data_IF_089786099400
#
_entry.id   IF_089786099400
#
_cell.length_a   1.000
_cell.length_b   1.000
_cell.length_c   1.000
_cell.angle_alpha   90.00
_cell.angle_beta   90.00
_cell.angle_gamma   90.00
#
_symmetry.space_group_name_H-M   'P 1'
#
loop_
_entity.id
_entity.type
_entity.pdbx_description
1 polymer ?
#
# COMPACT_ATOMS: atom_id res chain seq x y z
N UNK A 1 -12.39 16.70 7.41
CA UNK A 1 -11.08 16.37 8.10
C UNK A 1 -11.03 14.60 8.42
N UNK A 2 -10.93 13.83 8.19
CA UNK A 2 -11.10 12.67 8.90
C UNK A 2 -10.14 12.22 9.83
N UNK A 3 -10.62 11.90 11.37
CA UNK A 3 -9.64 11.74 12.16
C UNK A 3 -8.47 10.48 11.49
N UNK A 4 -7.29 10.99 10.82
CA UNK A 4 -6.74 10.17 10.78
C UNK A 4 -5.59 10.50 9.33
N UNK A 5 -6.08 10.24 8.58
CA UNK A 5 -5.41 10.84 7.03
C UNK A 5 -6.45 12.15 5.86
N UNK A 6 -5.73 12.72 4.80
CA UNK A 6 -6.83 12.89 3.99
C UNK A 6 -6.36 12.17 2.67
N UNK A 7 -6.16 10.74 2.77
CA UNK A 7 -5.78 10.20 1.46
C UNK A 7 -7.04 9.08 1.11
N UNK A 8 -7.48 9.41 -0.15
CA UNK A 8 -8.69 8.02 -0.32
C UNK A 8 -8.23 6.54 -0.60
N UNK A 9 -9.06 5.93 0.35
CA UNK A 9 -8.44 4.57 0.27
C UNK A 9 -9.76 3.72 0.07
N UNK A 10 -9.49 2.84 -0.80
CA UNK A 10 -10.16 1.76 -1.24
C UNK A 10 -9.55 0.43 -0.55
N UNK A 11 -10.35 -0.63 -0.26
CA UNK A 11 -9.89 -1.76 0.29
C UNK A 11 -10.66 -2.92 -0.71
N UNK A 12 -9.82 -3.71 -1.17
CA UNK A 12 -10.31 -5.17 -1.50
C UNK A 12 -9.68 -6.52 -1.23
N UNK A 13 -10.63 -7.48 -1.21
CA UNK A 13 -9.95 -9.14 -1.25
C UNK A 13 -10.59 -9.62 -2.28
N UNK A 14 -9.41 -10.15 -3.05
CA UNK A 14 -9.66 -10.94 -4.36
C UNK A 14 -8.56 -12.30 -4.48
N UNK A 15 -8.98 -13.19 -5.62
CA UNK A 15 -8.58 -14.39 -5.74
C UNK A 15 -6.57 -14.27 -5.87
N UNK A 16 -5.87 -14.80 -5.57
CA UNK A 16 -4.57 -14.90 -6.21
C UNK A 16 -4.38 -14.81 -7.34
N UNK A 17 -5.08 -15.45 -8.12
CA UNK A 17 -5.31 -15.15 -9.64
C UNK A 17 -4.99 -13.91 -10.30
N UNK A 18 -5.88 -12.80 -9.70
CA UNK A 18 -5.54 -11.74 -10.01
C UNK A 18 -4.39 -10.86 -10.10
N UNK A 19 -3.75 -10.27 -11.02
CA UNK A 19 -3.07 -9.91 -11.04
C UNK A 19 -2.66 -8.99 -10.25
N UNK A 20 -1.85 -8.82 -9.29
CA UNK A 20 -1.11 -7.90 -8.48
C UNK A 20 -1.48 -7.96 -7.00
N UNK A 21 -2.52 -9.28 -6.82
CA UNK A 21 -3.23 -9.15 -5.57
C UNK A 21 -1.71 -9.96 -4.30
N UNK A 22 -0.98 -10.71 -5.18
CA UNK A 22 -0.02 -11.16 -4.09
C UNK A 22 1.41 -11.12 -4.20
N UNK A 23 1.81 -9.78 -4.85
CA UNK A 23 2.96 -9.40 -5.37
C UNK A 23 3.79 -8.72 -4.58
N UNK A 24 3.59 -8.52 -3.02
CA UNK A 24 4.49 -8.65 -2.41
C UNK A 24 4.57 -9.38 -1.40
N UNK A 25 5.35 -9.02 0.17
CA UNK A 25 5.66 -9.75 0.70
C UNK A 25 4.44 -10.40 1.80
N UNK A 26 3.35 -9.42 2.14
CA UNK A 26 1.97 -10.46 2.16
C UNK A 26 1.48 -11.74 1.80
N UNK A 27 2.15 -12.26 0.69
CA UNK A 27 2.00 -13.34 0.07
C UNK A 27 2.41 -14.24 1.23
N UNK A 28 3.64 -14.20 1.30
CA UNK A 28 4.62 -14.85 2.64
C UNK A 28 3.98 -15.37 4.07
N UNK A 29 3.26 -14.31 4.09
CA UNK A 29 2.17 -14.63 5.80
C UNK A 29 0.98 -15.37 4.92
N UNK A 30 0.59 -15.22 3.82
CA UNK A 30 -0.68 -15.95 3.84
C UNK A 30 -0.41 -17.63 3.59
N UNK A 31 0.64 -17.90 2.95
CA UNK A 31 1.09 -18.95 2.87
C UNK A 31 1.63 -19.90 4.21
N UNK A 32 1.96 -18.56 5.56
CA UNK A 32 1.75 -19.38 6.48
C UNK A 32 0.63 -19.58 7.54
N UNK A 33 -0.39 -18.90 6.81
CA UNK A 33 -1.40 -18.59 7.48
C UNK A 33 -1.87 -17.61 8.66
N UNK A 34 -1.09 -16.59 8.20
CA UNK A 34 -0.70 -15.29 9.25
C UNK A 34 -1.55 -14.19 8.34
N UNK A 35 -2.20 -13.33 9.20
CA UNK A 35 -3.18 -12.59 9.04
C UNK A 35 -1.88 -11.90 8.09
N UNK A 36 -2.28 -10.89 7.27
CA UNK A 36 -1.64 -9.89 6.35
C UNK A 36 -2.11 -8.96 5.39
N UNK A 37 -1.80 -7.42 5.17
CA UNK A 37 -2.94 -6.42 4.70
C UNK A 37 -1.14 -6.32 3.52
N UNK A 38 -1.77 -5.68 2.21
CA UNK A 38 -1.11 -5.08 1.68
C UNK A 38 -1.48 -3.90 1.78
N UNK A 39 -0.65 -2.64 1.82
CA UNK A 39 -0.76 -1.22 2.04
C UNK A 39 -0.09 -0.51 0.15
N UNK A 40 -1.01 -0.38 -0.73
CA UNK A 40 -0.81 0.35 -2.06
C UNK A 40 -1.18 0.95 -2.71
N UNK A 41 -0.99 2.00 -3.65
CA UNK A 41 -1.10 2.79 -4.59
C UNK A 41 -0.78 1.74 -6.04
N UNK A 42 -0.80 1.23 -6.32
CA UNK A 42 -0.83 -0.26 -7.27
C UNK A 42 0.41 0.59 -8.20
N UNK A 43 1.75 0.92 -7.09
CA UNK A 43 2.86 1.19 -8.61
C UNK A 43 3.20 0.70 -9.88
N UNK A 44 2.88 -0.58 -9.60
CA UNK A 44 3.54 -1.18 -11.07
C UNK A 44 2.70 -0.99 -12.02
N UNK A 45 1.12 -0.20 -11.93
CA UNK A 45 0.34 -0.01 -12.58
C UNK A 45 0.66 0.90 -13.45
N UNK A 46 1.37 2.23 -12.43
CA UNK A 46 1.19 3.24 -12.52
C UNK A 46 2.45 4.63 -12.72
N UNK A 47 3.11 3.41 -12.04
CA UNK A 47 4.62 4.42 -12.25
C UNK A 47 5.29 3.86 -13.62
N UNK A 48 5.59 4.86 -14.72
CA UNK A 48 6.21 4.58 -15.56
C UNK A 48 7.55 4.52 -15.00
N UNK A 49 8.25 4.81 -14.35
CA UNK A 49 9.31 4.48 -13.88
C UNK A 49 9.84 2.98 -13.22
N UNK A 50 8.68 2.56 -13.08
CA UNK A 50 8.92 1.27 -11.94
C UNK A 50 9.95 0.17 -12.54
N UNK A 51 10.90 -0.36 -11.53
CA UNK A 51 12.11 -0.92 -12.16
C UNK A 51 13.09 -0.18 -12.97
N UNK A 52 13.18 1.15 -12.93
CA UNK A 52 14.13 2.09 -13.80
C UNK A 52 14.95 2.73 -13.13
N UNK A 53 15.82 3.18 -13.58
CA UNK A 53 16.89 3.68 -12.76
C UNK A 53 16.00 5.52 -12.68
N UNK A 54 15.45 5.94 -13.39
CA UNK A 54 14.27 7.14 -13.20
C UNK A 54 13.72 6.82 -12.01
N UNK A 55 13.48 5.73 -11.68
CA UNK A 55 12.72 5.46 -9.96
C UNK A 55 13.61 6.58 -8.78
N UNK A 56 13.12 7.86 -9.01
CA UNK A 56 14.20 8.61 -8.26
C UNK A 56 13.49 9.31 -6.93
N UNK A 57 14.02 9.88 -5.90
CA UNK A 57 13.01 10.55 -4.99
C UNK A 57 13.23 11.41 -5.37
N UNK A 58 12.90 12.59 -6.28
CA UNK A 58 12.24 13.55 -7.10
C UNK A 58 11.16 13.11 -7.90
N UNK A 59 10.76 12.00 -8.38
CA UNK A 59 9.79 11.72 -8.76
C UNK A 59 8.32 11.36 -7.34
N UNK A 60 8.46 11.25 -6.68
CA UNK A 60 7.88 11.36 -5.18
C UNK A 60 7.10 12.16 -4.60
N UNK A 61 5.46 11.86 -4.52
CA UNK A 61 4.44 13.08 -3.74
C UNK A 61 4.49 12.78 -2.22
N UNK A 62 5.56 13.76 -1.49
CA UNK A 62 5.78 13.16 -0.22
C UNK A 62 4.89 14.02 0.93
N UNK A 63 3.76 14.83 0.45
CA UNK A 63 2.86 15.07 0.96
C UNK A 63 2.20 13.85 0.69
N UNK A 64 1.47 13.48 -0.32
CA UNK A 64 0.62 11.94 0.15
C UNK A 64 1.55 10.79 0.78
N UNK A 65 2.87 10.48 0.62
CA UNK A 65 3.19 9.67 1.59
C UNK A 65 3.10 9.73 3.19
N UNK A 66 3.24 10.99 3.50
CA UNK A 66 2.86 11.39 5.04
C UNK A 66 1.52 11.23 5.37
N UNK A 67 0.22 11.03 4.39
CA UNK A 67 -1.00 10.98 4.52
C UNK A 67 -1.25 9.25 4.77
N UNK A 68 -0.24 8.56 3.73
CA UNK A 68 -0.34 6.87 4.27
C UNK A 68 0.66 6.81 5.58
N UNK A 69 1.17 7.32 5.87
CA UNK A 69 1.85 6.97 7.38
C UNK A 69 0.60 7.05 8.26
N UNK A 70 0.31 8.79 8.03
CA UNK A 70 -0.53 9.20 9.28
C UNK A 70 -2.02 8.11 9.49
N UNK A 71 -2.62 7.88 8.44
CA UNK A 71 -3.41 6.71 8.24
C UNK A 71 -2.87 5.39 8.84
N UNK A 72 -2.22 4.98 8.39
CA UNK A 72 -1.30 3.94 9.00
C UNK A 72 -1.35 3.93 10.61
N UNK A 73 -0.48 4.88 11.26
CA UNK A 73 -0.46 4.86 12.44
C UNK A 73 -1.59 4.67 13.19
N UNK A 74 -2.93 5.78 12.83
CA UNK A 74 -3.98 6.21 13.29
C UNK A 74 -4.45 4.90 13.51
N UNK A 75 -4.57 4.07 12.47
CA UNK A 75 -5.24 2.39 12.21
C UNK A 75 -4.85 1.23 13.38
N UNK A 76 -3.32 1.43 13.19
CA UNK A 76 -2.86 0.45 14.24
C UNK A 76 -3.48 0.57 16.09
N UNK A 77 -2.78 2.20 16.14
CA UNK A 77 -3.44 2.55 17.79
C UNK A 77 -4.39 2.74 18.23
N UNK A 78 -5.41 2.56 16.98
CA UNK A 78 -7.13 2.16 17.34
C UNK A 78 -7.34 0.77 16.90
N UNK A 79 -6.93 0.19 16.53
CA UNK A 79 -7.20 -1.37 16.70
C UNK A 79 -7.16 -2.12 18.12
N UNK A 80 -8.54 -2.30 17.89
CA UNK A 80 -9.34 -3.12 18.74
C UNK A 80 -8.89 -4.70 18.77
#
# INVERSE_FOLDING_TARGET
MIEGSSINVESINAPKSMVGIDFSDHLNYWNNNLPALMITNTSFYRNKNYHEPTDTPETLDYDKMAEVVKGVYWAIVNMK
#
